data_IF_522807832395
#
_entry.id   IF_522807832395
#
_cell.length_a   1.000
_cell.length_b   1.000
_cell.length_c   1.000
_cell.angle_alpha   90.00
_cell.angle_beta   90.00
_cell.angle_gamma   90.00
#
_symmetry.space_group_name_H-M   'P 1'
#
loop_
_entity.id
_entity.type
_entity.pdbx_description
1 polymer ?
#
# COMPACT_ATOMS: atom_id res chain seq x y z
N UNK A 1 14.27 17.13 8.10
CA UNK A 1 14.24 16.30 9.17
C UNK A 1 14.30 14.98 9.28
N UNK A 2 14.99 14.09 8.45
CA UNK A 2 14.79 12.58 8.66
C UNK A 2 14.62 12.24 10.25
N UNK A 3 12.93 11.56 9.98
CA UNK A 3 12.71 11.26 11.12
C UNK A 3 13.44 9.58 12.00
N UNK A 4 14.16 9.40 12.49
CA UNK A 4 14.67 7.90 12.88
C UNK A 4 13.36 7.86 13.65
N UNK A 5 12.61 6.69 13.07
CA UNK A 5 11.37 6.05 13.73
C UNK A 5 12.32 4.57 14.20
N UNK A 6 11.70 4.11 15.60
CA UNK A 6 12.66 2.70 15.61
C UNK A 6 11.55 1.90 15.27
N UNK A 7 11.68 0.90 14.35
CA UNK A 7 11.15 -0.68 14.33
C UNK A 7 11.69 -1.56 14.82
N UNK A 8 10.83 -2.84 15.29
CA UNK A 8 10.93 -3.99 16.23
C UNK A 8 11.54 -4.96 15.03
N UNK A 9 12.42 -5.84 15.48
CA UNK A 9 12.88 -6.91 14.78
C UNK A 9 11.69 -7.92 15.19
N UNK A 10 11.07 -8.40 14.25
CA UNK A 10 10.33 -9.30 15.18
C UNK A 10 10.57 -11.30 14.50
N UNK A 11 9.95 -12.05 15.07
CA UNK A 11 10.11 -13.80 14.34
C UNK A 11 11.41 -14.03 13.97
N UNK A 12 12.63 -13.31 15.05
CA UNK A 12 13.68 -14.06 15.20
C UNK A 12 13.85 -15.22 14.36
N UNK A 13 13.41 -16.54 14.59
CA UNK A 13 13.39 -17.71 14.56
C UNK A 13 13.09 -17.53 13.39
N UNK A 14 11.64 -17.06 12.68
CA UNK A 14 11.65 -17.22 11.59
C UNK A 14 12.95 -16.74 10.44
N UNK A 15 13.90 -16.02 10.85
CA UNK A 15 15.10 -15.46 9.96
C UNK A 15 15.76 -16.45 9.42
N UNK A 16 16.31 -17.42 10.85
CA UNK A 16 17.00 -18.41 10.45
C UNK A 16 16.64 -19.62 9.50
N UNK A 17 15.60 -20.09 9.86
CA UNK A 17 14.64 -21.09 9.08
C UNK A 17 14.25 -20.86 7.40
N UNK A 18 13.99 -19.40 6.67
CA UNK A 18 13.92 -18.84 5.63
C UNK A 18 15.05 -18.64 5.24
N UNK A 19 16.14 -18.39 5.65
CA UNK A 19 17.93 -17.76 4.90
C UNK A 19 18.06 -19.28 4.84
N UNK A 20 18.13 -20.53 5.21
CA UNK A 20 18.64 -21.92 5.73
C UNK A 20 17.56 -22.51 4.24
N UNK A 21 16.16 -22.55 4.14
CA UNK A 21 15.06 -23.03 3.18
C UNK A 21 15.52 -22.52 1.94
N UNK A 22 15.25 -20.70 1.50
CA UNK A 22 15.63 -20.33 0.14
C UNK A 22 16.89 -20.10 -0.24
N UNK A 23 17.92 -20.03 0.78
CA UNK A 23 19.35 -20.09 0.57
C UNK A 23 19.50 -18.65 0.23
N UNK A 24 18.85 -17.63 0.98
CA UNK A 24 18.76 -16.37 0.86
C UNK A 24 20.13 -15.39 1.48
N UNK A 25 20.95 -14.51 1.02
CA UNK A 25 21.53 -13.89 1.86
C UNK A 25 21.39 -13.43 2.94
N UNK A 26 20.55 -12.41 2.59
CA UNK A 26 19.80 -11.49 4.14
C UNK A 26 17.98 -11.73 3.97
N UNK A 27 18.12 -12.10 5.20
CA UNK A 27 16.38 -11.61 5.31
C UNK A 27 16.17 -11.13 6.68
N UNK A 28 15.07 -10.24 6.71
CA UNK A 28 14.78 -9.07 7.92
C UNK A 28 13.48 -9.47 7.52
N UNK A 29 13.04 -9.05 9.64
CA UNK A 29 10.99 -9.11 9.76
C UNK A 29 11.43 -8.16 10.50
N UNK A 30 10.39 -7.43 10.61
CA UNK A 30 10.00 -5.92 11.16
C UNK A 30 8.61 -5.36 11.24
N UNK A 31 8.46 -5.14 12.67
CA UNK A 31 6.99 -4.72 12.44
C UNK A 31 6.75 -3.37 12.69
N UNK A 32 6.10 -2.36 12.12
CA UNK A 32 5.63 -1.13 12.56
C UNK A 32 4.50 -0.97 13.28
N UNK A 33 4.55 -0.19 14.41
CA UNK A 33 3.36 0.02 15.36
C UNK A 33 2.60 0.81 14.51
N UNK A 34 3.13 1.89 13.77
CA UNK A 34 2.34 3.14 12.88
C UNK A 34 1.62 2.43 12.12
N UNK A 35 0.27 3.07 11.79
CA UNK A 35 -0.59 2.69 10.99
C UNK A 35 -1.70 2.05 11.43
N UNK A 36 -1.47 1.34 13.06
CA UNK A 36 -2.03 -0.26 13.40
C UNK A 36 -1.39 -1.23 13.02
N UNK A 37 -0.13 -1.42 12.63
CA UNK A 37 0.56 -2.77 12.48
C UNK A 37 1.11 -2.92 10.89
N UNK A 38 2.22 -2.39 10.89
CA UNK A 38 2.68 -3.09 9.01
C UNK A 38 3.49 -4.07 9.24
N UNK A 39 3.44 -5.24 8.53
CA UNK A 39 4.66 -6.28 8.62
C UNK A 39 5.68 -6.30 7.21
N UNK A 40 6.73 -6.03 7.63
CA UNK A 40 7.55 -6.00 6.15
C UNK A 40 8.95 -7.01 6.62
N UNK A 41 9.03 -7.75 5.21
CA UNK A 41 10.07 -8.44 5.04
C UNK A 41 11.03 -8.13 4.21
N UNK A 42 12.14 -8.75 4.24
CA UNK A 42 13.21 -8.59 3.54
C UNK A 42 13.87 -9.25 2.87
N UNK A 43 14.04 -9.49 1.91
CA UNK A 43 14.67 -10.62 1.22
C UNK A 43 15.64 -10.91 -0.01
N UNK A 44 17.18 -10.89 0.65
CA UNK A 44 18.30 -10.53 -0.05
C UNK A 44 18.28 -11.99 -1.13
N UNK A 45 18.50 -12.16 -2.34
CA UNK A 45 18.81 -13.30 -2.61
C UNK A 45 20.10 -13.17 -3.30
N UNK A 46 21.05 -14.38 -3.95
CA UNK A 46 22.19 -14.20 -4.17
C UNK A 46 22.23 -14.76 -5.61
N UNK A 47 21.04 -14.45 -6.59
CA UNK A 47 21.20 -14.14 -7.84
C UNK A 47 19.45 -14.42 -8.21
N UNK A 48 19.33 -13.33 -9.39
CA UNK A 48 18.28 -13.59 -10.09
C UNK A 48 17.11 -14.62 -10.44
N UNK A 49 18.05 -15.67 -10.97
CA UNK A 49 17.55 -16.91 -11.01
C UNK A 49 16.84 -17.82 -10.02
N UNK A 50 17.55 -17.45 -8.65
CA UNK A 50 16.78 -18.49 -7.46
C UNK A 50 15.82 -17.07 -7.07
N UNK A 51 15.97 -15.68 -7.03
CA UNK A 51 14.96 -15.14 -6.95
C UNK A 51 13.56 -15.44 -7.47
N UNK A 52 13.58 -15.91 -9.05
CA UNK A 52 12.27 -15.75 -10.05
C UNK A 52 11.98 -17.64 -9.31
N UNK A 53 12.65 -18.36 -9.38
CA UNK A 53 12.02 -19.51 -8.65
C UNK A 53 11.21 -19.53 -7.10
N UNK A 54 11.95 -18.95 -6.39
CA UNK A 54 11.67 -18.86 -5.04
C UNK A 54 10.81 -17.90 -3.97
N UNK A 55 10.37 -16.86 -4.99
CA UNK A 55 9.52 -15.29 -4.51
C UNK A 55 8.21 -16.25 -3.85
N UNK A 56 7.73 -17.16 -4.80
CA UNK A 56 5.90 -17.01 -4.79
C UNK A 56 6.16 -18.03 -3.97
N UNK A 57 6.63 -19.13 -3.64
CA UNK A 57 7.07 -20.07 -2.35
C UNK A 57 7.51 -19.46 -0.81
N UNK A 58 8.19 -17.82 -1.12
CA UNK A 58 8.44 -17.48 0.26
C UNK A 58 6.97 -16.62 0.69
N UNK A 59 6.30 -16.02 -0.31
CA UNK A 59 4.96 -15.18 -0.21
C UNK A 59 3.84 -16.55 0.40
N UNK A 60 3.60 -17.38 -0.06
CA UNK A 60 2.81 -18.20 0.24
C UNK A 60 3.22 -18.61 2.13
N UNK A 61 4.63 -19.20 2.09
CA UNK A 61 5.19 -19.26 3.31
C UNK A 61 5.21 -18.18 4.54
N UNK A 62 4.99 -16.85 4.11
CA UNK A 62 5.07 -15.97 4.85
C UNK A 62 3.16 -16.29 4.81
N UNK A 63 2.41 -15.71 4.08
CA UNK A 63 0.84 -15.88 4.09
C UNK A 63 0.07 -16.94 5.18
N UNK A 64 0.76 -18.30 5.37
CA UNK A 64 0.35 -19.25 6.08
C UNK A 64 1.16 -18.90 7.71
N UNK A 65 2.06 -18.63 7.70
CA UNK A 65 2.59 -18.23 9.07
C UNK A 65 1.90 -16.96 9.80
N UNK A 66 1.96 -15.71 9.08
CA UNK A 66 1.54 -14.79 9.37
C UNK A 66 0.16 -14.56 10.01
N UNK A 67 -1.23 -15.36 9.34
CA UNK A 67 -2.24 -15.66 9.16
C UNK A 67 -2.41 -15.98 10.87
N UNK A 68 -2.08 -16.47 11.41
CA UNK A 68 -2.46 -16.42 13.29
C UNK A 68 -1.50 -15.52 14.04
N UNK A 69 -0.72 -14.37 13.41
CA UNK A 69 -0.56 -13.31 14.35
C UNK A 69 -1.42 -12.08 13.86
N UNK A 70 -2.16 -11.85 12.99
CA UNK A 70 -3.09 -10.66 12.58
C UNK A 70 -4.27 -10.54 13.85
N UNK A 71 -4.06 -9.29 14.56
CA UNK A 71 -4.40 -8.99 15.32
C UNK A 71 -6.31 -7.95 14.79
N UNK A 72 -6.09 -7.81 13.55
CA UNK A 72 -7.30 -7.12 12.64
C UNK A 72 -6.51 -7.44 11.20
N UNK A 73 -7.60 -7.10 10.75
CA UNK A 73 -8.29 -6.65 8.99
C UNK A 73 -7.16 -6.02 8.54
N UNK A 74 -6.98 -4.82 9.31
CA UNK A 74 -6.10 -3.78 8.38
C UNK A 74 -4.83 -3.89 8.59
N UNK A 75 -3.85 -5.13 9.23
CA UNK A 75 -2.87 -5.46 9.65
C UNK A 75 -2.26 -6.47 8.20
N UNK A 76 -3.78 -7.27 8.03
CA UNK A 76 -3.89 -8.30 7.07
C UNK A 76 -3.62 -7.56 5.88
N UNK A 77 -3.87 -6.57 5.62
CA UNK A 77 -3.96 -5.70 4.57
C UNK A 77 -2.42 -4.57 4.59
N UNK A 78 -1.83 -4.90 5.12
CA UNK A 78 -0.81 -4.00 5.25
C UNK A 78 0.60 -4.88 5.38
N UNK A 79 0.91 -5.92 4.79
CA UNK A 79 1.91 -6.61 4.64
C UNK A 79 3.38 -6.25 3.39
N UNK A 80 3.98 -6.04 3.46
CA UNK A 80 5.12 -5.63 2.59
C UNK A 80 6.50 -7.01 2.37
N UNK A 81 6.65 -7.16 1.29
CA UNK A 81 7.66 -7.95 0.83
C UNK A 81 8.91 -7.50 0.24
N UNK A 82 10.13 -6.43 0.82
CA UNK A 82 11.07 -6.08 -0.15
C UNK A 82 12.11 -7.44 -0.59
N UNK A 83 12.49 -7.22 -1.90
CA UNK A 83 13.35 -8.54 -3.11
C UNK A 83 14.31 -7.48 -3.27
N UNK A 84 15.48 -8.66 -3.66
CA UNK A 84 16.45 -7.81 -4.01
C UNK A 84 17.72 -8.77 -4.46
N UNK A 85 18.77 -8.61 -5.60
CA UNK A 85 19.06 -9.75 -5.73
C UNK A 85 20.54 -8.96 -5.96
N UNK A 86 21.93 -9.08 -5.88
CA UNK A 86 23.52 -8.71 -6.24
C UNK A 86 23.46 -8.31 -7.58
N UNK A 87 22.47 -8.51 -8.84
CA UNK A 87 22.68 -8.99 -10.04
C UNK A 87 21.32 -7.60 -10.38
N UNK A 88 21.79 -7.00 -11.84
CA UNK A 88 20.17 -6.51 -12.36
C UNK A 88 19.30 -7.40 -12.69
N UNK A 89 18.19 -6.92 -11.88
CA UNK A 89 16.94 -7.61 -11.75
C UNK A 89 16.25 -7.15 -13.40
N UNK A 90 16.25 -8.13 -14.36
CA UNK A 90 15.30 -8.30 -15.39
C UNK A 90 13.50 -7.37 -15.52
N UNK A 91 13.54 -6.50 -16.22
CA UNK A 91 12.04 -5.74 -15.86
C UNK A 91 10.95 -6.60 -15.48
N UNK A 92 10.49 -7.78 -16.85
CA UNK A 92 9.86 -9.07 -16.86
C UNK A 92 9.59 -9.34 -15.50
N UNK A 93 10.74 -10.04 -15.05
CA UNK A 93 10.60 -10.91 -13.53
C UNK A 93 9.98 -9.87 -12.42
N UNK A 94 10.36 -7.98 -12.74
CA UNK A 94 9.98 -7.27 -11.55
C UNK A 94 8.46 -6.84 -11.91
N UNK A 95 8.44 -6.82 -12.47
CA UNK A 95 6.41 -6.86 -12.94
C UNK A 95 6.06 -8.09 -12.66
N UNK A 96 6.49 -9.24 -13.19
CA UNK A 96 5.75 -10.69 -12.54
C UNK A 96 5.88 -10.60 -11.41
N UNK A 97 6.98 -9.76 -10.60
CA UNK A 97 6.96 -10.03 -9.03
C UNK A 97 6.04 -9.33 -8.26
N UNK A 98 5.93 -7.76 -8.63
CA UNK A 98 5.10 -6.32 -8.38
C UNK A 98 3.63 -6.55 -8.71
N UNK A 99 3.48 -7.42 -9.93
CA UNK A 99 1.57 -7.38 -10.10
C UNK A 99 0.94 -8.63 -9.06
N UNK A 100 2.08 -9.64 -8.25
CA UNK A 100 1.60 -10.03 -7.67
C UNK A 100 0.11 -9.73 -6.67
N UNK A 101 -0.80 -9.75 -6.37
CA UNK A 101 -2.10 -9.29 -5.89
C UNK A 101 -2.16 -10.00 -4.32
N UNK A 102 -1.31 -11.51 -4.46
CA UNK A 102 -1.21 -12.44 -3.29
C UNK A 102 -0.65 -12.01 -2.38
N UNK A 103 -1.68 -12.40 -0.96
CA UNK A 103 -0.90 -12.10 0.08
C UNK A 103 -0.45 -10.42 0.76
N UNK A 104 0.56 -10.08 0.04
CA UNK A 104 1.60 -8.68 0.28
C UNK A 104 1.80 -7.67 -1.17
N UNK A 105 1.80 -6.91 -0.95
CA UNK A 105 2.57 -5.50 -1.67
C UNK A 105 4.19 -6.25 -1.57
N UNK A 106 4.51 -6.63 -3.06
CA UNK A 106 5.98 -6.56 -3.28
C UNK A 106 6.50 -5.78 -3.60
N UNK A 107 7.60 -5.41 -3.38
CA UNK A 107 8.67 -4.11 -3.88
C UNK A 107 10.27 -4.90 -4.86
N UNK A 108 10.73 -4.72 -5.76
CA UNK A 108 11.54 -5.06 -6.12
C UNK A 108 12.82 -3.93 -6.16
N UNK A 109 13.68 -3.99 -5.38
CA UNK A 109 14.85 -2.84 -5.27
C UNK A 109 15.50 -3.17 -6.46
N UNK A 110 15.94 -2.29 -6.83
CA UNK A 110 16.78 -2.21 -8.28
C UNK A 110 18.32 -1.53 -7.72
N UNK A 111 18.29 -1.79 -6.52
CA UNK A 111 19.81 -1.24 -5.81
C UNK A 111 20.08 -2.93 -5.89
N UNK A 112 21.64 -3.15 -6.27
CA UNK A 112 22.18 -4.38 -5.82
C UNK A 112 22.47 -5.30 -4.37
N UNK A 113 21.97 -4.08 -3.43
CA UNK A 113 22.06 -4.36 -2.09
C UNK A 113 21.37 -5.54 -1.58
N UNK A 114 22.40 -6.73 -0.73
CA UNK A 114 21.48 -7.82 -0.48
C UNK A 114 21.46 -8.16 1.16
N UNK A 115 22.04 -7.61 1.48
CA UNK A 115 22.36 -6.98 3.00
C UNK A 115 21.74 -6.05 3.60
N UNK A 116 20.89 -6.29 5.06
CA UNK A 116 20.10 -5.13 5.43
C UNK A 116 20.27 -4.89 6.40
N UNK A 117 20.52 -3.68 7.31
CA UNK A 117 20.86 -2.63 8.36
C UNK A 117 19.54 -1.80 8.58
N UNK A 118 19.74 -1.05 9.70
CA UNK A 118 18.93 -0.29 10.44
C UNK A 118 18.62 0.80 9.76
N UNK A 119 20.05 1.32 8.85
CA UNK A 119 19.52 2.50 8.32
C UNK A 119 18.87 2.72 6.94
N UNK A 120 19.99 1.22 6.45
CA UNK A 120 18.92 1.17 4.85
C UNK A 120 17.37 0.67 5.02
N UNK A 121 17.48 -0.36 5.75
CA UNK A 121 15.51 -0.85 6.25
C UNK A 121 15.08 0.73 6.61
N UNK A 122 15.62 1.67 7.40
CA UNK A 122 14.96 2.84 7.46
C UNK A 122 14.13 3.93 5.93
N UNK A 123 15.24 3.95 5.55
CA UNK A 123 15.19 4.41 4.20
C UNK A 123 14.26 3.94 2.85
N UNK A 124 14.36 2.56 2.82
CA UNK A 124 13.22 1.57 2.32
C UNK A 124 12.09 2.51 2.93
N UNK A 125 11.45 2.15 3.82
CA UNK A 125 10.54 2.17 4.47
C UNK A 125 9.71 3.59 4.27
N UNK A 126 10.93 4.18 4.74
CA UNK A 126 10.57 6.06 4.34
C UNK A 126 9.88 6.51 3.22
N UNK A 127 10.64 5.49 2.20
CA UNK A 127 10.88 6.01 0.59
C UNK A 127 9.49 5.58 -0.31
N UNK A 128 9.24 3.90 0.26
CA UNK A 128 8.45 3.31 -0.43
C UNK A 128 6.78 2.83 0.43
N UNK A 129 7.01 3.21 1.55
CA UNK A 129 5.84 2.63 2.58
C UNK A 129 5.46 4.10 2.87
N UNK A 130 6.01 4.71 3.50
CA UNK A 130 5.33 6.48 3.89
C UNK A 130 5.33 7.61 3.67
N UNK A 131 6.04 6.99 1.90
CA UNK A 131 6.09 8.47 1.00
C UNK A 131 6.91 9.87 1.61
N UNK A 132 7.61 9.61 2.71
CA UNK A 132 8.07 10.58 3.53
C UNK A 132 9.06 11.55 2.03
N UNK A 133 9.43 11.31 0.80
CA UNK A 133 10.01 12.49 0.10
C UNK A 133 8.57 13.06 -0.57
N UNK A 134 7.18 12.62 -0.68
CA UNK A 134 5.81 13.68 -0.83
C UNK A 134 5.88 14.48 -0.18
N UNK A 135 6.11 15.92 -0.65
CA UNK A 135 5.95 16.93 -0.17
C UNK A 135 4.88 17.33 -0.76
N UNK A 136 3.91 16.76 -0.47
CA UNK A 136 2.31 17.70 -0.57
C UNK A 136 2.25 19.18 -0.43
N UNK A 137 2.65 19.83 -0.75
CA UNK A 137 2.93 21.78 -0.49
C UNK A 137 1.41 21.92 -0.10
N UNK A 138 1.26 22.34 0.99
CA UNK A 138 -0.06 22.20 1.39
C UNK A 138 -0.44 24.22 0.78
N UNK A 139 -0.81 24.08 -0.18
CA UNK A 139 -1.32 24.97 -0.82
C UNK A 139 -2.34 25.61 0.13
N UNK A 140 -1.51 26.74 0.99
CA UNK A 140 -2.49 27.72 1.69
C UNK A 140 -3.74 28.70 0.75
N UNK A 141 -4.10 28.15 -0.07
CA UNK A 141 -5.13 28.57 -0.85
C UNK A 141 -6.10 28.63 0.29
N UNK A 142 -6.96 29.76 0.25
CA UNK A 142 -8.18 29.40 0.96
C UNK A 142 -9.00 28.43 0.09
N UNK A 143 -9.40 27.25 0.73
CA UNK A 143 -10.31 26.05 0.05
C UNK A 143 -11.62 27.10 0.00
N UNK A 144 -11.85 27.14 -1.62
CA UNK A 144 -13.32 27.31 -1.49
C UNK A 144 -14.52 26.92 -1.04
N UNK A 145 -14.78 26.76 0.14
CA UNK A 145 -15.86 25.56 0.51
C UNK A 145 -16.80 25.37 0.15
N UNK A 146 -17.25 26.57 -0.50
CA UNK A 146 -18.86 27.01 -1.29
C UNK A 146 -18.96 26.53 -2.36
N UNK A 147 -18.67 25.03 -2.84
CA UNK A 147 -19.12 25.02 -4.05
C UNK A 147 -20.36 25.21 -5.17
N UNK A 148 -20.20 26.06 -5.88
CA UNK A 148 -21.24 26.89 -6.62
C UNK A 148 -21.22 26.28 -8.43
N UNK A 149 -22.22 26.02 -8.99
CA UNK A 149 -22.17 25.18 -10.29
C UNK A 149 -23.71 26.19 -10.91
N UNK A 150 -22.96 26.53 -12.14
CA UNK A 150 -24.31 26.99 -13.20
C UNK A 150 -25.62 26.07 -13.70
N UNK A 151 -24.98 25.04 -13.02
CA UNK A 151 -25.83 23.82 -13.72
C UNK A 151 -27.24 23.88 -12.89
N UNK A 152 -28.23 23.52 -14.07
CA UNK A 152 -29.61 23.33 -13.67
C UNK A 152 -29.69 22.25 -12.43
N UNK A 153 -28.76 21.75 -12.67
CA UNK A 153 -28.84 20.41 -11.62
C UNK A 153 -28.47 20.49 -10.22
N UNK A 154 -27.67 21.62 -10.22
CA UNK A 154 -27.17 22.41 -8.93
C UNK A 154 -28.09 23.20 -8.19
N UNK A 155 -28.62 24.17 -9.44
CA UNK A 155 -29.94 24.91 -9.06
C UNK A 155 -31.27 24.01 -8.05
N UNK A 156 -31.58 22.95 -8.68
CA UNK A 156 -32.43 22.05 -8.15
C UNK A 156 -32.35 21.86 -7.17
N UNK A 157 -31.05 21.20 -7.04
CA UNK A 157 -30.77 20.38 -5.35
C UNK A 157 -29.98 21.59 -4.47
N UNK A 158 -30.34 22.94 -4.63
CA UNK A 158 -30.12 24.05 -3.75
C UNK A 158 -31.02 24.75 -3.57
N UNK A 159 -32.27 25.69 -4.38
CA UNK A 159 -33.47 25.66 -4.20
C UNK A 159 -34.51 24.96 -3.68
N UNK A 160 -34.33 23.54 -3.98
CA UNK A 160 -36.20 22.74 -3.49
C UNK A 160 -34.97 22.55 -1.84
N UNK A 161 -35.74 22.35 -1.12
CA UNK A 161 -35.34 21.56 0.27
C UNK A 161 -35.84 20.54 0.38
N UNK A 162 -34.80 19.87 -0.91
CA UNK A 162 -34.15 18.44 -0.70
C UNK A 162 -33.81 17.86 0.52
N UNK A 163 -34.66 16.90 0.72
CA UNK A 163 -34.00 16.24 2.09
C UNK A 163 -33.02 15.39 1.14
N UNK A 164 -31.52 15.22 2.03
CA UNK A 164 -30.35 14.81 1.04
C UNK A 164 -29.88 14.20 2.48
N UNK A 165 -29.75 12.46 1.70
CA UNK A 165 -29.54 11.50 2.13
C UNK A 165 -29.84 9.92 1.40
N UNK A 166 -28.62 8.83 1.86
CA UNK A 166 -28.81 7.49 0.91
C UNK A 166 -30.24 7.16 1.09
N UNK A 167 -31.08 7.12 2.10
CA UNK A 167 -32.52 6.74 1.93
C UNK A 167 -33.07 7.22 0.97
N UNK A 168 -33.12 8.72 0.16
CA UNK A 168 -33.40 9.75 -0.19
C UNK A 168 -33.62 9.82 -1.74
N UNK A 169 -32.26 9.04 -2.60
CA UNK A 169 -31.65 8.76 -3.73
C UNK A 169 -32.59 9.20 -4.98
N UNK A 170 -33.68 7.80 -4.84
CA UNK A 170 -34.26 8.08 -6.23
C UNK A 170 -35.47 8.60 -5.73
N UNK A 171 -36.10 9.28 -4.51
CA UNK A 171 -36.83 10.61 -5.07
C UNK A 171 -36.03 11.71 -5.46
N UNK A 172 -34.74 11.86 -4.89
CA UNK A 172 -34.02 12.89 -5.46
C UNK A 172 -33.98 12.93 -7.16
N UNK A 173 -33.47 11.73 -7.43
CA UNK A 173 -33.64 11.52 -9.49
C UNK A 173 -34.89 12.18 -9.40
N UNK A 174 -36.05 11.47 -9.03
CA UNK A 174 -37.05 11.82 -9.84
C UNK A 174 -37.88 13.22 -10.01
N UNK A 175 -37.32 13.90 -8.77
CA UNK A 175 -36.94 15.51 -8.52
C UNK A 175 -36.59 15.97 -9.85
N UNK A 176 -35.47 15.35 -9.92
CA UNK A 176 -34.65 15.99 -11.17
C UNK A 176 -35.28 16.11 -11.81
N UNK A 177 -35.76 14.92 -12.32
CA UNK A 177 -36.14 14.16 -13.49
C UNK A 177 -37.35 15.07 -13.67
N UNK A 178 -37.99 15.32 -13.06
CA UNK A 178 -39.47 15.79 -13.29
C UNK A 178 -39.40 17.71 -13.93
N UNK A 179 -38.61 18.17 -12.67
CA UNK A 179 -38.50 19.57 -13.27
C UNK A 179 -37.68 19.77 -14.56
N UNK A 180 -36.96 18.70 -15.26
CA UNK A 180 -36.15 19.12 -15.89
C UNK A 180 -37.07 18.64 -17.44
N UNK A 181 -37.98 17.82 -17.29
CA UNK A 181 -38.93 17.68 -19.02
C UNK A 181 -39.72 18.65 -18.19
N UNK A 182 -40.21 19.41 -17.56
CA UNK A 182 -41.33 20.12 -16.87
C UNK A 182 -40.91 21.29 -17.55
N UNK A 183 -39.02 22.14 -17.96
CA UNK A 183 -39.02 22.91 -17.94
C UNK A 183 -38.40 22.86 -20.04
N UNK A 184 -39.00 22.22 -20.65
CA UNK A 184 -38.62 22.02 -21.94
C UNK A 184 -40.14 21.72 -22.36
N UNK A 185 -41.18 22.62 -22.34
CA UNK A 185 -42.42 23.43 -23.20
C UNK A 185 -42.17 25.00 -22.80
#
# INVERSE_FOLDING_TARGET
MKQNRSFDCIFPELSDELKGRYLLQDFKTIMLEDFGGVFVFFCGFSSVESMDELWEGINSFLAVHLAKHFESDFQRWNVYIFMTSNKKIPPALQYKIENDTFFSRKIVLKNNQTLFNDENISEMINGYILNSDIDIGLAQGEVNLEYSSESLVYDILTKENIDKGKGNTESIYNIIYKTLIGNRK
#
